data_IF_594771186760
#
_entry.id   IF_594771186760
#
_cell.length_a   1.000
_cell.length_b   1.000
_cell.length_c   1.000
_cell.angle_alpha   90.00
_cell.angle_beta   90.00
_cell.angle_gamma   90.00
#
_symmetry.space_group_name_H-M   'P 1'
#
loop_
_entity.id
_entity.type
_entity.pdbx_description
1 polymer ?
#
# COMPACT_ATOMS: atom_id res chain seq x y z
N UNK A 1 -2.43 -9.59 18.98
CA UNK A 1 -3.21 -8.02 18.76
C UNK A 1 -3.02 -8.04 16.95
N UNK A 2 -3.99 -8.22 16.19
CA UNK A 2 -3.78 -7.93 14.86
C UNK A 2 -3.81 -6.37 14.63
N UNK A 3 -2.93 -6.11 14.06
CA UNK A 3 -2.23 -4.85 13.68
C UNK A 3 -2.61 -4.19 12.56
N UNK A 4 -4.52 -3.87 12.63
CA UNK A 4 -5.32 -3.66 11.35
C UNK A 4 -4.58 -2.01 10.79
N UNK A 5 -3.86 -2.46 9.92
CA UNK A 5 -3.25 -1.94 8.88
C UNK A 5 -3.86 -0.54 8.57
N UNK A 6 -5.20 -0.93 8.03
CA UNK A 6 -6.22 -0.01 7.42
C UNK A 6 -6.98 0.59 8.41
N UNK A 7 -6.59 0.55 9.97
CA UNK A 7 -7.15 1.46 10.97
C UNK A 7 -7.05 2.92 10.69
N UNK A 8 -8.46 3.57 11.30
CA UNK A 8 -8.38 4.83 11.23
C UNK A 8 -8.18 5.99 10.14
N UNK A 9 -9.16 4.89 8.92
CA UNK A 9 -9.50 5.61 7.54
C UNK A 9 -8.49 6.02 6.45
N UNK A 10 -7.32 4.43 7.07
CA UNK A 10 -6.52 4.94 5.61
C UNK A 10 -6.43 3.97 4.75
N UNK A 11 -6.06 4.81 3.76
CA UNK A 11 -7.47 3.71 2.28
C UNK A 11 -5.83 2.98 2.01
N UNK A 12 -5.91 1.94 1.08
CA UNK A 12 -5.09 1.21 0.36
C UNK A 12 -4.01 2.20 -0.32
N UNK A 13 -4.20 3.11 -0.92
CA UNK A 13 -3.38 3.83 -1.63
C UNK A 13 -2.33 4.36 -0.42
N UNK A 14 -2.89 5.08 0.77
CA UNK A 14 -1.88 5.30 1.78
C UNK A 14 -1.11 4.69 2.53
N UNK A 15 -1.55 2.97 2.61
CA UNK A 15 -0.68 2.33 2.83
C UNK A 15 0.40 1.96 1.49
N UNK A 16 0.14 1.75 0.52
CA UNK A 16 0.62 1.04 -0.41
C UNK A 16 1.58 1.96 -0.89
N UNK A 17 1.74 3.81 -0.31
CA UNK A 17 2.75 4.43 -0.53
C UNK A 17 3.46 4.56 0.54
N UNK A 18 3.41 4.08 1.90
CA UNK A 18 4.28 4.35 2.78
C UNK A 18 5.34 3.16 2.75
N UNK A 19 4.28 1.89 2.00
CA UNK A 19 5.11 0.93 2.15
C UNK A 19 6.13 0.91 0.99
N UNK A 20 5.73 1.72 -0.27
CA UNK A 20 6.53 1.47 -1.35
C UNK A 20 7.27 2.59 -0.81
N UNK A 21 7.86 3.64 0.06
CA UNK A 21 8.62 4.72 0.20
C UNK A 21 9.83 3.87 1.59
N UNK A 22 8.87 2.72 2.27
CA UNK A 22 10.17 2.45 3.34
C UNK A 22 10.98 1.50 2.61
N UNK A 23 10.03 0.80 1.25
CA UNK A 23 10.77 -0.06 0.65
C UNK A 23 12.34 0.61 -0.17
N UNK A 24 11.96 1.55 -0.91
CA UNK A 24 13.02 2.77 -1.75
C UNK A 24 13.83 3.52 -0.87
N UNK A 25 13.14 3.67 0.49
CA UNK A 25 14.41 4.36 1.67
C UNK A 25 15.04 3.20 1.81
N UNK A 26 15.20 2.12 1.82
CA UNK A 26 16.15 1.18 2.10
C UNK A 26 17.26 0.67 1.15
N UNK A 27 16.51 0.92 0.12
CA UNK A 27 17.88 1.02 -1.47
C UNK A 27 18.84 2.22 -1.67
N UNK A 28 20.16 1.99 -1.05
CA UNK A 28 20.97 2.52 -1.14
C UNK A 28 21.79 3.07 -1.87
N UNK A 29 21.07 2.92 -3.66
CA UNK A 29 21.19 3.11 -4.98
C UNK A 29 20.60 4.60 -4.93
N UNK A 30 19.20 4.91 -3.99
CA UNK A 30 18.50 5.75 -3.92
C UNK A 30 18.97 7.08 -3.48
N UNK A 31 19.82 7.83 -4.37
CA UNK A 31 20.04 8.91 -3.19
C UNK A 31 19.36 10.34 -4.00
N UNK A 32 19.02 10.43 -4.88
CA UNK A 32 18.18 11.49 -5.77
C UNK A 32 16.86 11.34 -5.00
N UNK A 33 16.23 12.82 -5.45
CA UNK A 33 14.33 12.53 -5.18
C UNK A 33 13.91 11.55 -6.60
N UNK A 34 14.34 12.00 -7.55
CA UNK A 34 14.43 11.42 -9.09
C UNK A 34 14.16 10.09 -9.16
N UNK A 35 15.33 9.59 -8.57
CA UNK A 35 15.30 8.24 -8.42
C UNK A 35 14.82 7.54 -7.22
N UNK A 36 13.93 8.31 -6.32
CA UNK A 36 13.46 7.97 -5.21
C UNK A 36 11.64 7.87 -5.38
N UNK A 37 11.57 8.80 -6.77
CA UNK A 37 10.07 9.02 -7.28
C UNK A 37 9.44 7.52 -8.25
N UNK A 38 10.86 7.21 -9.25
CA UNK A 38 10.76 6.56 -10.16
C UNK A 38 10.87 4.75 -9.50
N UNK A 39 11.25 4.72 -8.35
CA UNK A 39 11.46 3.64 -7.16
C UNK A 39 10.10 3.21 -6.73
N UNK A 40 9.77 4.67 -6.15
CA UNK A 40 8.44 4.78 -5.75
C UNK A 40 6.98 4.11 -6.86
N UNK A 41 6.91 4.86 -8.09
CA UNK A 41 6.33 4.17 -8.82
C UNK A 41 6.40 3.12 -9.50
N UNK A 42 7.68 2.36 -9.34
CA UNK A 42 7.76 0.95 -9.47
C UNK A 42 7.24 -0.04 -8.70
N UNK A 43 7.18 0.16 -7.62
CA UNK A 43 7.19 -0.56 -6.36
C UNK A 43 5.52 -0.36 -5.91
N UNK A 44 4.73 0.69 -6.38
CA UNK A 44 3.40 1.11 -6.18
C UNK A 44 2.57 0.12 -6.50
N UNK A 45 2.69 -0.22 -8.08
CA UNK A 45 1.81 -1.24 -8.24
C UNK A 45 2.00 -2.62 -7.18
N UNK A 46 3.21 -3.14 -6.86
CA UNK A 46 3.42 -4.34 -5.66
C UNK A 46 2.45 -4.16 -4.39
N UNK A 47 3.20 -2.69 -4.21
CA UNK A 47 2.74 -2.45 -3.05
C UNK A 47 0.90 -2.21 -2.64
N UNK A 48 0.35 -2.10 -4.12
CA UNK A 48 -0.88 -2.22 -3.75
C UNK A 48 -1.38 -3.31 -4.03
N UNK A 49 -1.12 -4.13 -4.50
CA UNK A 49 -1.47 -5.25 -4.68
C UNK A 49 -1.07 -6.22 -3.03
N UNK A 50 -0.69 -6.28 -2.60
CA UNK A 50 -0.12 -6.16 -1.22
C UNK A 50 -1.28 -6.23 -0.20
N UNK A 51 -1.60 -4.32 -0.37
CA UNK A 51 -2.49 -3.74 0.43
C UNK A 51 -4.04 -3.98 -0.02
N UNK A 52 -4.35 -4.25 -0.83
CA UNK A 52 -5.71 -5.14 -1.07
C UNK A 52 -5.58 -6.92 -0.48
N UNK A 53 -4.14 -7.53 -0.80
CA UNK A 53 -4.68 -8.71 -0.64
C UNK A 53 -4.30 -8.62 1.22
N UNK A 54 -4.07 -7.78 1.98
CA UNK A 54 -4.07 -7.59 3.29
C UNK A 54 -5.44 -7.02 3.73
N UNK A 55 -5.54 -6.16 2.96
CA UNK A 55 -7.65 -5.76 2.98
C UNK A 55 -8.32 -6.80 2.87
N UNK A 56 -8.34 -7.41 1.67
CA UNK A 56 -9.06 -8.73 2.04
C UNK A 56 -9.42 -9.66 3.12
N UNK A 57 -8.08 -10.41 3.67
CA UNK A 57 -7.50 -10.46 4.60
C UNK A 57 -7.87 -10.19 6.02
N UNK A 58 -7.83 -8.70 6.30
CA UNK A 58 -8.56 -7.79 7.35
C UNK A 58 -9.80 -7.92 7.53
N UNK A 59 -10.34 -7.76 6.24
CA UNK A 59 -12.01 -7.13 6.21
C UNK A 59 -12.62 -7.84 5.03
N UNK A 60 -13.06 -9.11 4.78
CA UNK A 60 -13.93 -9.67 3.70
C UNK A 60 -14.64 -8.69 3.69
N UNK A 61 -15.91 -8.26 4.55
CA UNK A 61 -16.60 -8.04 4.62
C UNK A 61 -16.93 -6.92 3.83
N UNK A 62 -15.92 -5.85 4.10
CA UNK A 62 -15.89 -4.31 3.47
C UNK A 62 -15.56 -4.44 1.95
N UNK A 63 -14.83 -5.10 1.62
CA UNK A 63 -14.57 -5.13 0.31
C UNK A 63 -15.85 -6.02 -0.44
N UNK A 64 -16.67 -6.89 -0.43
CA UNK A 64 -18.41 -6.86 -0.58
C UNK A 64 -19.08 -5.82 -0.72
N UNK A 65 -18.99 -5.15 -0.11
CA UNK A 65 -19.77 -4.24 -0.04
C UNK A 65 -19.71 -2.83 -0.93
N UNK A 66 -18.40 -3.04 -1.47
CA UNK A 66 -17.77 -1.97 -2.44
C UNK A 66 -18.05 -2.89 -3.64
N UNK A 67 -18.12 -3.54 -3.94
CA UNK A 67 -18.54 -4.32 -5.34
C UNK A 67 -19.44 -3.77 -5.82
N UNK A 68 -21.02 -4.22 -4.81
CA UNK A 68 -22.33 -3.96 -4.85
C UNK A 68 -22.83 -2.53 -5.41
N UNK A 69 -22.01 -1.60 -5.09
CA UNK A 69 -22.35 -0.44 -5.08
C UNK A 69 -21.64 0.41 -6.42
N UNK A 70 -20.64 -0.39 -7.43
CA UNK A 70 -20.27 -0.47 -8.62
C UNK A 70 -21.98 -0.53 -9.84
#
# INVERSE_FOLDING_TARGET
>A
MTFNVFAANRTEESVAYDMALAIASKEPDVTTPESLIERIADLLPACREAAIEKYKSEDPSRFMMTIIKR
#
